data_IF_896596259418
#
_entry.id   IF_896596259418
#
_cell.length_a   1.000
_cell.length_b   1.000
_cell.length_c   1.000
_cell.angle_alpha   90.00
_cell.angle_beta   90.00
_cell.angle_gamma   90.00
#
_symmetry.space_group_name_H-M   'P 1'
#
loop_
_entity.id
_entity.type
_entity.pdbx_description
1 polymer ?
#
# COMPACT_ATOMS: atom_id res chain seq x y z
N UNK A 1 38.36 -42.92 -14.64
CA UNK A 1 37.67 -42.13 -15.31
C UNK A 1 37.90 -40.89 -15.00
N UNK A 2 38.51 -39.30 -15.73
CA UNK A 2 39.23 -38.26 -15.17
C UNK A 2 37.74 -37.32 -15.74
N UNK A 3 36.65 -37.34 -14.70
CA UNK A 3 35.35 -35.76 -15.66
C UNK A 3 36.44 -34.68 -15.22
N UNK A 4 36.38 -34.01 -16.25
CA UNK A 4 36.76 -32.74 -16.75
C UNK A 4 35.16 -31.94 -16.29
N UNK A 5 35.84 -31.34 -15.04
CA UNK A 5 34.74 -30.39 -15.42
C UNK A 5 35.05 -29.25 -15.76
N UNK A 6 33.83 -29.26 -16.80
CA UNK A 6 34.11 -27.58 -17.83
C UNK A 6 33.46 -27.02 -16.92
N UNK A 7 34.29 -25.92 -16.85
CA UNK A 7 34.30 -24.66 -16.17
C UNK A 7 34.00 -23.45 -17.45
N UNK A 8 32.69 -22.77 -16.52
CA UNK A 8 33.02 -21.40 -17.31
C UNK A 8 33.24 -20.39 -17.71
N UNK A 9 33.88 -19.95 -18.82
CA UNK A 9 34.84 -18.94 -19.06
C UNK A 9 34.63 -17.14 -18.52
N UNK A 10 35.43 -16.63 -18.23
CA UNK A 10 35.57 -15.50 -17.73
C UNK A 10 35.07 -14.49 -18.44
N UNK A 11 34.91 -14.71 -19.83
CA UNK A 11 34.44 -13.38 -20.49
C UNK A 11 32.79 -13.89 -20.95
N UNK A 12 32.32 -15.53 -20.88
CA UNK A 12 31.36 -15.61 -20.72
C UNK A 12 30.05 -15.38 -19.19
N UNK A 13 31.07 -15.10 -17.89
CA UNK A 13 30.33 -14.59 -16.97
C UNK A 13 30.08 -13.25 -16.85
N UNK A 14 31.18 -12.34 -18.13
CA UNK A 14 30.87 -11.19 -18.25
C UNK A 14 29.80 -10.58 -18.65
N UNK A 15 29.46 -11.66 -19.89
CA UNK A 15 28.24 -11.47 -21.35
C UNK A 15 27.35 -11.92 -20.14
N UNK A 16 26.83 -12.58 -19.57
CA UNK A 16 25.97 -12.95 -18.29
C UNK A 16 25.17 -12.02 -17.29
N UNK A 17 26.60 -11.62 -16.75
CA UNK A 17 26.14 -10.87 -15.52
C UNK A 17 25.90 -9.34 -16.74
N UNK A 18 26.47 -8.69 -17.61
CA UNK A 18 26.01 -7.71 -18.94
C UNK A 18 24.14 -7.94 -19.25
N UNK A 19 24.14 -9.20 -19.42
CA UNK A 19 22.74 -9.23 -19.86
C UNK A 19 22.02 -8.85 -18.85
N UNK A 20 22.21 -9.73 -17.45
CA UNK A 20 21.17 -9.77 -16.04
C UNK A 20 21.30 -8.61 -15.82
N UNK A 21 22.38 -7.75 -15.93
CA UNK A 21 22.08 -6.02 -15.46
C UNK A 21 21.19 -5.17 -16.03
N UNK A 22 21.41 -5.39 -17.26
CA UNK A 22 20.31 -4.94 -18.26
C UNK A 22 18.48 -5.33 -17.70
N UNK A 23 18.80 -6.16 -17.81
CA UNK A 23 17.21 -6.91 -17.42
C UNK A 23 16.90 -6.28 -16.17
N UNK A 24 17.75 -6.13 -15.17
CA UNK A 24 17.42 -5.91 -13.52
C UNK A 24 16.93 -4.01 -13.75
N UNK A 25 17.34 -3.32 -14.79
CA UNK A 25 16.82 -2.34 -15.04
C UNK A 25 15.62 -2.18 -14.85
N UNK A 26 14.75 -2.86 -16.14
CA UNK A 26 13.22 -2.85 -15.46
C UNK A 26 12.83 -3.35 -14.82
N UNK A 27 13.42 -5.05 -14.92
CA UNK A 27 12.38 -5.70 -13.81
C UNK A 27 12.24 -5.41 -12.69
N UNK A 28 12.85 -4.12 -12.15
CA UNK A 28 12.65 -4.61 -10.24
C UNK A 28 11.75 -3.13 -9.97
N UNK A 29 12.02 -2.02 -10.79
CA UNK A 29 10.89 -0.90 -10.57
C UNK A 29 9.46 -1.45 -11.34
N UNK A 30 9.44 -2.28 -12.47
CA UNK A 30 8.30 -2.91 -12.83
C UNK A 30 7.65 -3.62 -11.48
N UNK A 31 8.35 -4.63 -10.85
CA UNK A 31 7.87 -5.33 -9.72
C UNK A 31 7.46 -4.48 -8.85
N UNK A 32 8.64 -3.83 -8.61
CA UNK A 32 8.31 -2.70 -7.20
C UNK A 32 6.72 -1.83 -7.32
N UNK A 33 6.08 -1.38 -8.54
CA UNK A 33 5.35 -0.65 -9.24
C UNK A 33 3.82 -1.59 -9.09
N UNK A 34 4.25 -2.61 -9.27
CA UNK A 34 3.24 -3.85 -9.39
C UNK A 34 2.90 -4.34 -7.83
N UNK A 35 3.79 -4.26 -6.81
CA UNK A 35 3.66 -4.76 -5.36
C UNK A 35 2.84 -3.67 -4.85
N UNK A 36 3.46 -2.47 -4.99
CA UNK A 36 2.89 -1.02 -4.53
C UNK A 36 1.50 -1.24 -4.75
N UNK A 37 1.14 -1.13 -6.24
CA UNK A 37 -0.60 -1.69 -6.42
C UNK A 37 -1.22 -2.25 -5.70
N UNK A 38 -0.99 -3.38 -5.82
CA UNK A 38 -1.63 -4.37 -4.94
C UNK A 38 -1.70 -3.57 -3.57
N UNK A 39 -0.33 -3.41 -2.71
CA UNK A 39 -0.87 -2.92 -1.47
C UNK A 39 -2.12 -1.66 -1.25
N UNK A 40 -1.47 -0.66 -2.58
CA UNK A 40 -2.68 0.29 -2.60
C UNK A 40 -4.40 -0.35 -2.89
N UNK A 41 -4.48 -1.40 -3.69
CA UNK A 41 -5.77 -2.04 -3.46
C UNK A 41 -6.05 -2.46 -1.69
N UNK A 42 -5.17 -3.19 -1.30
CA UNK A 42 -5.88 -3.63 -0.12
C UNK A 42 -6.11 -2.70 0.68
N UNK A 43 -5.49 -1.39 0.90
CA UNK A 43 -5.51 -0.17 2.01
C UNK A 43 -6.92 -0.40 1.00
N UNK A 44 -7.79 -0.11 0.20
CA UNK A 44 -8.77 0.89 -0.22
C UNK A 44 -9.71 -0.25 0.29
N UNK A 45 -9.72 -1.68 -0.25
CA UNK A 45 -10.50 -2.66 0.33
C UNK A 45 -10.72 -2.71 2.28
N UNK A 46 -9.62 -2.60 3.08
CA UNK A 46 -9.61 -2.51 4.14
C UNK A 46 -9.95 -1.08 4.47
N UNK A 47 -10.11 0.03 4.07
CA UNK A 47 -10.90 1.11 4.48
C UNK A 47 -12.54 0.62 4.27
N UNK A 48 -13.18 0.18 2.87
CA UNK A 48 -14.24 0.15 2.81
C UNK A 48 -14.57 -1.27 4.22
N UNK A 49 -13.71 -2.28 4.15
CA UNK A 49 -14.47 -2.91 5.62
C UNK A 49 -13.95 -2.52 6.43
N UNK A 50 -13.48 -1.49 7.34
CA UNK A 50 -13.59 -0.92 8.22
C UNK A 50 -15.26 0.42 8.33
N UNK A 51 -15.21 1.23 7.21
CA UNK A 51 -16.81 1.64 7.29
C UNK A 51 -17.71 1.03 7.21
N UNK A 52 -17.90 -0.06 6.44
CA UNK A 52 -19.02 -1.21 6.42
C UNK A 52 -19.04 -1.87 8.26
N UNK A 53 -18.35 -1.95 8.55
CA UNK A 53 -17.91 -2.79 10.15
C UNK A 53 -19.00 -0.96 11.49
N UNK A 54 -18.56 -0.13 10.89
CA UNK A 54 -18.79 1.49 11.61
C UNK A 54 -19.90 1.95 11.44
N UNK A 55 -20.30 1.54 10.28
CA UNK A 55 -21.68 1.64 9.93
C UNK A 55 -22.74 0.26 10.12
N UNK A 56 -22.23 -0.60 10.51
CA UNK A 56 -23.13 -2.16 11.49
C UNK A 56 -23.40 -2.39 12.44
N UNK A 57 -22.96 -1.22 13.50
CA UNK A 57 -22.84 -1.56 15.11
C UNK A 57 -22.55 -0.72 15.39
N UNK A 58 -21.63 0.58 15.25
CA UNK A 58 -21.20 1.11 16.63
C UNK A 58 -21.86 3.04 16.45
N UNK A 59 -23.22 2.52 17.41
CA UNK A 59 -23.58 4.31 18.02
C UNK A 59 -22.74 5.01 18.65
N UNK A 60 -21.35 5.19 18.54
CA UNK A 60 -20.31 5.62 19.36
C UNK A 60 -19.47 6.48 18.53
N UNK A 61 -19.33 7.77 19.06
CA UNK A 61 -19.04 8.97 18.33
C UNK A 61 -17.01 8.80 18.28
N UNK A 62 -17.00 7.48 18.71
CA UNK A 62 -15.24 7.56 18.44
C UNK A 62 -15.02 6.16 18.10
N UNK A 63 -15.53 5.16 16.84
CA UNK A 63 -15.79 3.52 17.02
C UNK A 63 -14.24 3.52 16.50
N UNK A 64 -13.48 2.52 17.44
CA UNK A 64 -12.16 2.22 17.80
C UNK A 64 -12.72 0.42 16.79
N UNK A 65 -11.32 0.88 15.87
CA UNK A 65 -11.44 -0.51 14.90
C UNK A 65 -10.56 -1.95 15.55
N UNK A 66 -11.41 -3.48 15.69
CA UNK A 66 -10.97 -4.53 16.12
C UNK A 66 -10.21 -4.55 15.23
N UNK A 67 -9.17 -5.96 16.05
CA UNK A 67 -8.15 -6.37 15.59
C UNK A 67 -8.48 -6.94 14.27
N UNK A 68 -7.64 -6.88 12.74
CA UNK A 68 -8.14 -7.70 12.07
C UNK A 68 -9.07 -6.41 10.60
N UNK A 69 -9.63 -5.11 11.41
CA UNK A 69 -9.90 -4.45 10.68
C UNK A 69 -8.97 -2.89 10.91
N UNK A 70 -7.82 -2.71 12.07
CA UNK A 70 -7.24 -1.80 11.98
C UNK A 70 -5.62 -2.01 11.17
N UNK A 71 -5.44 -2.56 10.05
CA UNK A 71 -4.78 -2.80 9.40
C UNK A 71 -4.54 -3.51 7.94
N UNK A 72 -3.92 -2.83 6.75
CA UNK A 72 -3.70 -4.06 5.85
C UNK A 72 -2.36 -4.25 5.27
N UNK A 73 -2.13 -6.01 4.43
CA UNK A 73 -3.46 -6.63 5.03
C UNK A 73 -4.20 -7.10 6.01
N UNK A 74 -4.92 -7.66 6.07
CA UNK A 74 -6.11 -8.01 7.27
C UNK A 74 -5.14 -8.96 8.31
N UNK A 75 -4.07 -9.68 7.32
CA UNK A 75 -3.38 -10.64 8.39
C UNK A 75 -1.93 -10.44 7.79
N UNK A 76 -0.99 -11.06 8.97
CA UNK A 76 0.66 -10.76 8.50
C UNK A 76 1.20 -9.46 9.17
N UNK A 77 2.27 -9.21 8.44
CA UNK A 77 3.01 -7.56 8.73
C UNK A 77 2.26 -6.72 7.96
N UNK A 78 1.72 -5.65 9.22
CA UNK A 78 0.81 -4.33 8.77
C UNK A 78 2.14 -3.59 7.57
N UNK A 79 1.19 -3.18 6.71
CA UNK A 79 1.66 -2.31 5.32
C UNK A 79 0.80 -1.18 5.39
N UNK A 80 -0.07 -1.15 5.74
CA UNK A 80 -0.98 0.04 6.37
C UNK A 80 -1.70 -0.06 7.56
N UNK A 81 -1.76 1.26 9.04
CA UNK A 81 -2.38 0.91 9.57
C UNK A 81 -3.63 1.87 9.60
N UNK A 82 -4.73 1.31 10.15
CA UNK A 82 -6.08 1.99 9.80
C UNK A 82 -6.58 2.73 11.34
N UNK A 83 -7.04 4.08 11.15
CA UNK A 83 -7.13 4.62 12.07
C UNK A 83 -8.74 5.06 11.89
N UNK A 84 -9.61 5.26 12.87
CA UNK A 84 -10.62 6.48 12.97
C UNK A 84 -10.37 7.74 13.31
N UNK A 85 -10.51 8.82 12.29
CA UNK A 85 -10.97 10.41 12.92
C UNK A 85 -12.19 10.40 13.52
N UNK A 86 -11.97 11.28 14.39
CA UNK A 86 -13.49 11.50 15.06
C UNK A 86 -14.39 12.27 13.95
N UNK A 87 -15.77 12.46 13.94
CA UNK A 87 -16.62 11.99 13.70
C UNK A 87 -16.63 14.41 13.45
N UNK A 88 -16.77 15.11 12.46
CA UNK A 88 -17.07 16.32 11.53
C UNK A 88 -17.87 16.68 10.93
N UNK A 89 -18.74 17.94 11.10
CA UNK A 89 -20.02 18.15 10.57
C UNK A 89 -19.58 18.09 8.30
N UNK A 90 -18.21 17.80 7.95
CA UNK A 90 -17.98 17.97 6.68
C UNK A 90 -17.43 16.46 6.21
N UNK A 91 -17.10 15.68 7.34
CA UNK A 91 -16.75 14.46 7.17
C UNK A 91 -18.67 13.31 7.02
N UNK A 92 -19.18 13.65 7.38
CA UNK A 92 -20.80 12.82 7.57
C UNK A 92 -20.78 12.32 9.25
N UNK A 93 -19.90 12.06 9.80
CA UNK A 93 -19.99 11.18 10.85
C UNK A 93 -18.90 10.51 11.70
N UNK A 94 -18.43 10.15 10.33
CA UNK A 94 -16.73 9.36 10.72
C UNK A 94 -15.87 9.77 9.28
N UNK A 95 -14.38 9.36 9.78
CA UNK A 95 -13.66 9.16 8.94
C UNK A 95 -12.44 8.42 8.82
N UNK A 96 -12.20 7.51 7.79
CA UNK A 96 -10.93 6.14 8.14
C UNK A 96 -9.81 6.43 7.38
N UNK A 97 -8.67 6.70 8.14
CA UNK A 97 -7.68 7.09 7.30
C UNK A 97 -6.44 5.49 7.26
N UNK A 98 -5.72 5.65 6.29
CA UNK A 98 -5.27 4.18 5.99
C UNK A 98 -3.79 4.49 5.92
N UNK A 99 -2.60 4.59 6.87
CA UNK A 99 -1.53 5.23 6.91
C UNK A 99 -0.51 4.13 6.61
N UNK A 100 0.11 4.68 6.05
CA UNK A 100 1.65 3.67 5.64
C UNK A 100 2.64 3.23 6.61
N UNK A 101 3.00 2.23 6.96
CA UNK A 101 3.64 1.97 8.03
C UNK A 101 5.41 2.53 7.70
N UNK A 102 5.79 3.25 8.71
CA UNK A 102 6.98 3.76 8.82
C UNK A 102 8.38 2.70 8.59
N UNK A 103 7.76 2.02 8.35
CA UNK A 103 9.43 0.36 8.46
C UNK A 103 8.73 -0.37 7.17
N UNK A 104 7.81 0.00 6.22
CA UNK A 104 7.02 -0.87 5.49
C UNK A 104 7.74 -0.27 3.85
N UNK A 105 6.72 -1.41 3.15
CA UNK A 105 7.35 -1.01 1.32
C UNK A 105 6.76 0.60 1.26
N UNK A 106 5.71 0.77 1.62
CA UNK A 106 4.51 2.04 0.88
C UNK A 106 5.14 3.42 1.63
N UNK A 107 6.22 3.09 2.69
CA UNK A 107 6.52 4.78 3.21
C UNK A 107 6.39 6.00 2.84
N UNK A 108 7.53 5.50 1.60
CA UNK A 108 7.70 6.98 0.35
C UNK A 108 7.00 6.70 -0.83
N UNK A 109 6.11 6.31 -0.69
CA UNK A 109 4.68 6.41 -1.92
C UNK A 109 4.08 7.24 -2.31
N UNK A 110 3.81 7.82 -3.53
CA UNK A 110 3.17 9.05 -3.90
C UNK A 110 1.55 9.03 -3.51
N UNK A 111 1.13 7.79 -3.34
CA UNK A 111 -0.29 8.33 -2.51
C UNK A 111 -0.47 8.08 -1.45
N UNK A 112 0.63 8.29 -0.42
CA UNK A 112 0.72 8.33 1.07
C UNK A 112 -0.35 7.88 1.77
N UNK A 113 -1.16 8.50 2.62
CA UNK A 113 -2.42 8.56 3.73
C UNK A 113 -3.74 8.31 2.17
N UNK A 114 -4.30 6.93 2.85
CA UNK A 114 -5.72 6.50 1.80
C UNK A 114 -6.62 6.95 3.08
N UNK A 115 -7.89 7.53 2.67
CA UNK A 115 -8.70 8.97 3.70
C UNK A 115 -9.79 8.05 2.87
N UNK A 116 -11.27 7.57 3.77
CA UNK A 116 -12.83 7.61 3.31
C UNK A 116 -13.54 7.92 4.28
N UNK A 117 -14.83 8.77 3.83
CA UNK A 117 -15.34 9.55 4.91
C UNK A 117 -16.71 8.92 5.20
N UNK A 118 -17.68 9.20 5.93
CA UNK A 118 -19.02 8.71 5.98
C UNK A 118 -20.06 9.11 4.54
N UNK A 119 -19.69 10.15 3.89
CA UNK A 119 -20.21 10.68 2.52
C UNK A 119 -19.99 9.68 1.47
N UNK A 120 -18.77 8.88 1.53
CA UNK A 120 -18.18 8.28 0.34
C UNK A 120 -16.96 8.82 -0.12
N UNK A 121 -16.84 10.28 0.46
CA UNK A 121 -15.53 10.76 -0.09
C UNK A 121 -14.08 9.91 -0.03
N UNK A 122 -13.60 9.98 -1.48
CA UNK A 122 -12.11 9.36 -1.44
C UNK A 122 -11.12 10.26 -1.51
N UNK A 123 -10.21 10.15 -0.36
CA UNK A 123 -9.12 10.77 -0.93
C UNK A 123 -7.34 10.24 -0.48
N UNK A 124 -6.53 11.18 -1.08
CA UNK A 124 -5.56 10.43 -0.48
C UNK A 124 -4.39 11.78 0.15
N UNK A 125 -3.46 11.67 1.42
CA UNK A 125 -3.03 12.56 2.13
C UNK A 125 -1.13 12.34 1.58
N UNK A 126 -0.47 13.90 1.08
CA UNK A 126 1.04 12.82 1.55
C UNK A 126 1.68 13.22 2.71
N UNK A 127 2.39 12.19 3.58
CA UNK A 127 2.50 11.68 4.69
C UNK A 127 3.67 13.05 4.85
N UNK A 128 4.38 13.16 3.89
CA UNK A 128 5.94 14.47 3.62
C UNK A 128 5.34 15.86 3.29
N UNK A 129 4.21 16.28 2.83
CA UNK A 129 4.16 17.83 2.47
C UNK A 129 2.32 18.10 2.77
N UNK A 130 1.70 17.35 3.03
CA UNK A 130 0.39 17.80 3.90
C UNK A 130 -0.42 18.05 2.27
N UNK A 131 -0.34 17.59 1.07
CA UNK A 131 -0.71 18.12 0.24
C UNK A 131 -1.56 16.62 -0.50
N UNK A 132 -3.09 17.12 -0.85
CA UNK A 132 -3.66 15.94 -1.43
C UNK A 132 -3.08 15.75 -2.57
N UNK A 133 -2.83 14.45 -2.67
CA UNK A 133 -2.46 13.59 -4.06
C UNK A 133 -3.48 13.96 -4.96
N UNK A 134 -3.68 13.81 -6.26
CA UNK A 134 -4.51 13.76 -6.75
C UNK A 134 -5.49 12.17 -6.73
N UNK A 135 -6.41 12.20 -5.79
CA UNK A 135 -7.03 11.36 -5.47
C UNK A 135 -7.85 10.41 -6.49
N UNK A 136 -7.82 10.45 -7.88
CA UNK A 136 -7.88 10.18 -9.24
C UNK A 136 -7.03 8.66 -9.46
N UNK A 137 -6.05 8.95 -9.48
CA UNK A 137 -4.76 8.17 -9.88
C UNK A 137 -4.42 7.06 -8.39
N UNK A 138 -4.50 7.62 -7.52
CA UNK A 138 -4.25 6.44 -6.60
C UNK A 138 -5.85 5.77 -6.14
N UNK A 139 -6.94 6.23 -6.18
CA UNK A 139 -7.96 5.17 -6.08
C UNK A 139 -8.17 4.28 -7.35
N UNK A 140 -7.57 4.82 -8.30
CA UNK A 140 -8.15 3.79 -9.86
C UNK A 140 -7.64 2.75 -9.89
N UNK A 141 -7.58 1.82 -9.00
CA UNK A 141 -6.71 0.51 -9.01
C UNK A 141 -7.30 -0.45 -10.40
N UNK A 142 -7.37 0.56 -11.31
CA UNK A 142 -7.71 -0.09 -12.90
C UNK A 142 -6.29 -0.34 -13.68
#
# INVERSE_FOLDING_TARGET
MKSHASGFTLLELMITLAIAATLAVFAVPSYRSHVARTHRIDAASALYRAAQFIEGGTNDSAPTLPPGLDQAPQFGTAVYRLHVLPADDANGGYAIEATPSESGPMRDDTCGIFTLDATGLRGNKNAATGSTAASGDCWNTS
#
